data_IF_641401083006
#
_entry.id   IF_641401083006
#
_cell.length_a   1.000
_cell.length_b   1.000
_cell.length_c   1.000
_cell.angle_alpha   90.00
_cell.angle_beta   90.00
_cell.angle_gamma   90.00
#
_symmetry.space_group_name_H-M   'P 1'
#
loop_
_entity.id
_entity.type
_entity.pdbx_description
1 polymer ?
#
# COMPACT_ATOMS: atom_id res chain seq x y z
N UNK A 1 -11.68 12.49 1.53
CA UNK A 1 -11.90 11.86 0.69
C UNK A 1 -12.51 10.25 0.70
N UNK A 2 -13.08 9.83 -0.15
CA UNK A 2 -13.81 8.66 0.67
C UNK A 2 -13.44 7.72 0.83
N UNK A 3 -12.43 6.63 1.54
CA UNK A 3 -11.14 5.61 1.19
C UNK A 3 -11.44 4.57 0.38
N UNK A 4 -12.73 3.96 0.46
CA UNK A 4 -13.07 3.55 -0.39
C UNK A 4 -12.74 3.48 -2.20
N UNK A 5 -13.15 4.66 -2.08
CA UNK A 5 -12.98 5.60 -3.47
C UNK A 5 -11.44 5.69 -3.76
N UNK A 6 -10.90 6.35 -2.81
CA UNK A 6 -8.91 5.68 -2.92
C UNK A 6 -8.60 4.70 -3.56
N UNK A 7 -9.43 3.53 -2.83
CA UNK A 7 -8.92 2.33 -2.76
C UNK A 7 -9.06 1.23 -4.12
N UNK A 8 -10.33 2.02 -4.90
CA UNK A 8 -10.93 1.58 -6.35
C UNK A 8 -10.19 2.33 -7.00
N UNK A 9 -9.86 3.69 -7.14
CA UNK A 9 -8.93 4.35 -7.83
C UNK A 9 -7.59 3.77 -7.98
N UNK A 10 -7.14 3.22 -6.84
CA UNK A 10 -5.32 2.29 -6.78
C UNK A 10 -5.89 0.87 -7.47
N UNK A 11 -6.65 0.56 -7.72
CA UNK A 11 -7.12 -0.33 -8.35
C UNK A 11 -7.20 -0.56 -9.72
N UNK A 12 -7.96 0.79 -10.14
CA UNK A 12 -8.06 0.95 -11.73
C UNK A 12 -6.50 1.28 -12.40
N UNK A 13 -5.62 2.06 -11.41
CA UNK A 13 -4.04 2.16 -11.97
C UNK A 13 -2.84 1.05 -11.95
N UNK A 14 -3.32 -0.01 -11.14
CA UNK A 14 -2.85 -0.79 -10.40
C UNK A 14 -3.18 -1.96 -11.88
N UNK A 15 -4.38 -2.33 -12.37
CA UNK A 15 -5.06 -2.78 -13.71
C UNK A 15 -3.98 -1.70 -14.72
N UNK A 16 -4.46 -0.76 -15.23
CA UNK A 16 -3.72 0.09 -16.07
C UNK A 16 -2.33 -0.25 -16.45
N UNK A 17 -1.46 -0.86 -15.61
CA UNK A 17 -0.46 -0.51 -15.19
C UNK A 17 0.46 0.52 -14.97
N UNK A 18 -0.26 1.58 -14.46
CA UNK A 18 0.18 2.92 -13.97
C UNK A 18 0.61 2.44 -12.68
N UNK A 19 1.96 2.41 -12.03
CA UNK A 19 2.36 1.66 -10.99
C UNK A 19 2.42 2.58 -10.21
N UNK A 20 3.32 3.86 -10.55
CA UNK A 20 3.53 5.17 -9.68
C UNK A 20 2.28 5.72 -9.45
N UNK A 21 1.53 5.90 -10.21
CA UNK A 21 0.21 6.56 -10.04
C UNK A 21 -0.29 5.83 -8.85
N UNK A 22 -0.58 4.54 -8.55
CA UNK A 22 -0.94 3.33 -7.83
C UNK A 22 -0.10 3.73 -6.35
N UNK A 23 0.83 3.63 -6.62
CA UNK A 23 1.91 3.57 -5.28
C UNK A 23 1.69 5.20 -4.86
N UNK A 24 1.76 6.24 -5.30
CA UNK A 24 1.32 7.71 -4.74
C UNK A 24 0.46 8.08 -3.80
N UNK A 25 -1.14 7.11 -4.78
CA UNK A 25 -1.82 7.10 -3.92
C UNK A 25 -2.02 6.13 -2.68
N UNK A 26 -1.53 5.27 -2.57
CA UNK A 26 -1.39 4.38 -1.81
C UNK A 26 -0.34 4.65 -0.35
N UNK A 27 0.37 5.84 -0.78
CA UNK A 27 1.07 6.70 0.38
C UNK A 27 -0.06 7.84 0.63
N UNK A 28 -0.94 8.46 0.06
CA UNK A 28 -1.63 9.36 0.57
C UNK A 28 -2.51 8.28 1.00
N UNK A 29 -3.02 7.64 1.12
CA UNK A 29 -4.69 7.23 1.94
C UNK A 29 -3.50 6.22 3.17
N UNK A 30 -2.35 5.40 3.46
CA UNK A 30 -2.00 5.76 4.32
C UNK A 30 -1.70 6.17 5.42
N UNK A 31 -0.86 7.79 4.71
CA UNK A 31 -0.40 8.70 5.29
C UNK A 31 -1.74 9.32 5.91
N UNK A 32 -2.89 9.60 5.51
CA UNK A 32 -4.33 9.74 6.31
C UNK A 32 -5.13 8.62 6.77
N UNK A 33 -4.14 7.66 6.58
CA UNK A 33 -4.84 6.51 7.58
C UNK A 33 -3.52 5.22 7.87
N UNK A 34 -2.56 5.51 9.06
CA UNK A 34 -1.42 4.83 9.29
C UNK A 34 -1.62 3.62 10.29
N UNK A 35 -2.86 3.17 10.44
CA UNK A 35 -2.96 2.22 11.57
C UNK A 35 -3.49 1.18 10.70
N UNK A 36 -4.02 1.34 9.34
CA UNK A 36 -4.32 0.57 8.57
C UNK A 36 -3.14 -0.36 8.14
N UNK A 37 -3.45 -1.82 7.76
CA UNK A 37 -2.32 -2.50 7.04
C UNK A 37 -2.29 -2.50 5.36
N UNK A 38 -3.54 -2.56 5.03
CA UNK A 38 -4.05 -2.86 3.39
C UNK A 38 -3.36 -2.08 2.94
N UNK A 39 -3.09 -0.45 2.59
CA UNK A 39 -2.76 0.45 1.92
C UNK A 39 -0.93 -0.31 1.51
N UNK A 40 -0.33 -0.33 3.04
CA UNK A 40 1.05 -0.97 2.66
C UNK A 40 1.30 -2.32 2.65
N UNK A 41 0.07 -3.08 2.40
CA UNK A 41 0.18 -4.96 2.08
C UNK A 41 0.40 -3.98 0.42
N UNK A 42 -0.48 -3.34 -0.58
CA UNK A 42 -0.65 -2.90 -1.83
C UNK A 42 0.85 -2.49 -1.85
N UNK A 43 1.11 -1.37 -1.52
CA UNK A 43 2.83 -0.61 -1.94
C UNK A 43 3.05 -1.87 -2.05
N UNK A 44 3.72 -2.88 -1.16
CA UNK A 44 4.36 -4.06 -1.07
C UNK A 44 4.42 -4.54 -2.39
N UNK A 45 2.64 -4.99 -2.89
CA UNK A 45 2.70 -5.55 -4.48
C UNK A 45 3.01 -4.97 -5.34
N UNK A 46 2.66 -3.15 -5.19
CA UNK A 46 3.32 -2.18 -6.03
C UNK A 46 5.10 -2.35 -6.42
N UNK A 47 5.86 -2.67 -5.39
CA UNK A 47 6.86 -2.61 -5.15
C UNK A 47 7.69 -4.02 -5.73
N UNK A 48 6.76 -4.84 -5.60
CA UNK A 48 7.30 -6.24 -6.41
C UNK A 48 7.38 -6.33 -7.47
N UNK A 49 6.56 -5.75 -8.04
CA UNK A 49 6.27 -5.05 -9.60
C UNK A 49 6.88 -4.43 -10.00
N UNK A 50 7.62 -3.70 -9.86
CA UNK A 50 8.62 -2.83 -10.33
C UNK A 50 10.01 -3.67 -9.67
N UNK A 51 10.19 -4.64 -8.99
CA UNK A 51 11.61 -5.03 -8.42
C UNK A 51 12.57 -4.21 -7.49
N UNK A 52 11.17 -3.26 -7.08
CA UNK A 52 12.04 -2.04 -5.74
C UNK A 52 12.36 -2.99 -4.39
N UNK A 53 13.42 -3.92 -4.11
CA UNK A 53 13.58 -4.20 -3.26
C UNK A 53 13.83 -3.76 -2.15
N UNK A 54 14.51 -2.59 -2.11
CA UNK A 54 14.64 -1.26 -0.85
C UNK A 54 12.73 -0.87 -0.21
N UNK A 55 12.06 -0.71 -1.15
CA UNK A 55 10.76 -0.48 -0.56
C UNK A 55 9.99 -1.56 -0.25
N UNK A 56 9.53 -2.67 -0.83
CA UNK A 56 9.40 -4.04 -0.35
C UNK A 56 9.78 -4.11 0.97
N UNK A 57 11.08 -4.34 1.18
CA UNK A 57 11.59 -4.64 2.99
C UNK A 57 11.15 -3.15 3.95
N UNK A 58 11.66 -2.08 3.58
CA UNK A 58 10.97 -1.04 4.54
C UNK A 58 9.71 -1.04 4.56
N UNK A 59 8.72 -1.77 3.71
CA UNK A 59 7.17 -1.32 3.74
C UNK A 59 7.07 -3.08 4.43
N UNK A 60 7.70 -4.00 4.78
CA UNK A 60 7.68 -5.38 5.35
C UNK A 60 7.90 -5.22 6.83
N UNK A 61 8.97 -4.33 6.85
CA UNK A 61 8.85 -3.55 8.53
C UNK A 61 7.80 -2.90 9.37
N UNK A 62 7.20 -2.15 8.44
CA UNK A 62 6.05 -1.17 8.31
C UNK A 62 4.47 -2.12 8.73
N UNK A 63 4.52 -3.03 8.17
CA UNK A 63 3.25 -4.34 8.00
C UNK A 63 3.66 -5.06 9.37
N UNK A 64 4.50 -5.38 9.54
CA UNK A 64 4.90 -6.21 10.87
C UNK A 64 4.25 -5.68 11.96
N UNK A 65 4.52 -4.57 12.56
CA UNK A 65 3.29 -4.54 14.01
C UNK A 65 2.03 -4.11 14.15
N UNK A 66 1.38 -4.21 12.59
CA UNK A 66 -0.21 -3.60 12.43
C UNK A 66 -0.76 -4.83 12.41
N UNK A 67 0.20 -5.67 11.93
CA UNK A 67 -0.39 -7.39 11.96
C UNK A 67 -0.36 -8.18 13.10
N UNK A 68 0.79 -7.99 13.72
CA UNK A 68 1.08 -8.92 14.80
C UNK A 68 0.20 -8.46 16.10
N UNK A 69 -0.02 -7.24 16.57
CA UNK A 69 -0.60 -6.66 17.50
C UNK A 69 -2.37 -7.31 17.17
N UNK A 70 -2.58 -7.83 16.17
CA UNK A 70 -3.99 -8.26 15.86
C UNK A 70 -4.07 -9.75 16.39
N UNK A 71 -3.01 -10.62 16.73
CA UNK A 71 -3.24 -11.92 17.41
C UNK A 71 -3.02 -12.04 18.90
N UNK A 72 -3.65 -11.20 19.51
CA UNK A 72 -4.19 -11.41 20.62
C UNK A 72 -5.43 -11.78 21.14
#
# INVERSE_FOLDING_TARGET
QNISVLFDLATIYAEADHTDDEINLLKKIHHENPKAAQPLLRLRKAYLKKQDWKNILINQDKILPLIRGRIL
#
